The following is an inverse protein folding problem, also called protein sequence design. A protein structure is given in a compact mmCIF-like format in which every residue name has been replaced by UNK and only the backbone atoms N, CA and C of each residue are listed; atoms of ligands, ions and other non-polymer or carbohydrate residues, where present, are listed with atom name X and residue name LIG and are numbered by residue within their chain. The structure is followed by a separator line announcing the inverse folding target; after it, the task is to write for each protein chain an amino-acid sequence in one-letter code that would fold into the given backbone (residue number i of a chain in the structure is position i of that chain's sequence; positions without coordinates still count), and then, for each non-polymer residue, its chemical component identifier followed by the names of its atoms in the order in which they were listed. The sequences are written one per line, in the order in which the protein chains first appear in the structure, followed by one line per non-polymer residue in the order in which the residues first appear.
data_IF_399453357415
#
_entry.id   IF_399453357415
#
_cell.length_a   1.000
_cell.length_b   1.000
_cell.length_c   1.000
_cell.angle_alpha   90.00
_cell.angle_beta   90.00
_cell.angle_gamma   90.00
#
_symmetry.space_group_name_H-M   'P 1'
#
loop_
_entity.id
_entity.type
_entity.pdbx_description
1 polymer ?
#
# COMPACT_ATOMS: atom_id res chain seq x y z
N UNK A 1 14.12 22.89 4.15
CA UNK A 1 15.29 21.94 4.43
C UNK A 1 15.30 21.68 5.61
N UNK A 2 14.25 22.08 6.70
CA UNK A 2 14.28 21.88 8.11
C UNK A 2 13.98 20.71 8.76
N UNK A 3 13.58 19.51 7.76
CA UNK A 3 13.04 18.04 8.01
C UNK A 3 14.67 17.28 7.94
N UNK A 4 15.40 17.66 6.98
CA UNK A 4 16.62 16.91 7.21
C UNK A 4 17.27 16.60 7.76
N UNK A 5 17.41 17.47 8.83
CA UNK A 5 18.16 17.72 10.05
C UNK A 5 17.69 17.06 11.45
N UNK A 6 16.32 17.03 10.86
CA UNK A 6 15.50 16.02 12.08
C UNK A 6 15.65 14.24 12.33
N UNK A 7 15.99 14.19 10.92
CA UNK A 7 16.16 12.61 10.72
C UNK A 7 17.13 12.28 9.48
N UNK A 8 18.24 11.30 9.68
CA UNK A 8 19.31 10.95 9.32
C UNK A 8 19.02 10.00 7.85
N UNK A 9 18.35 10.96 7.27
CA UNK A 9 17.82 10.71 5.95
C UNK A 9 18.99 10.55 4.95
N UNK A 10 19.10 9.50 4.20
CA UNK A 10 20.42 9.30 3.07
C UNK A 10 19.65 9.25 1.55
N UNK A 11 18.97 8.77 1.25
CA UNK A 11 18.09 8.47 0.49
C UNK A 11 16.58 8.33 -0.05
N UNK A 12 16.17 8.96 -1.04
CA UNK A 12 14.43 9.12 -1.34
C UNK A 12 14.58 7.74 -2.23
N UNK A 13 13.30 7.01 -1.70
CA UNK A 13 12.82 5.71 -2.22
C UNK A 13 11.64 6.47 -2.82
N UNK A 14 11.00 7.14 -2.90
CA UNK A 14 10.05 6.99 -3.86
C UNK A 14 8.91 8.74 -3.24
N UNK A 15 7.86 8.92 -3.96
CA UNK A 15 7.75 10.29 -4.00
C UNK A 15 6.00 10.11 -4.74
N UNK A 16 5.11 10.34 -3.84
CA UNK A 16 3.74 10.22 -4.76
C UNK A 16 2.92 11.71 -4.10
N UNK A 17 1.73 12.16 -4.06
CA UNK A 17 0.93 13.29 -4.10
C UNK A 17 1.18 13.74 -2.68
N UNK A 18 0.77 12.89 -1.83
CA UNK A 18 0.99 13.04 -0.71
C UNK A 18 2.10 13.61 0.34
N UNK A 19 3.16 13.00 -0.24
CA UNK A 19 4.33 12.84 0.90
C UNK A 19 5.74 12.49 -0.08
N UNK A 20 6.85 12.15 0.62
CA UNK A 20 8.01 11.58 -0.24
C UNK A 20 8.54 10.51 1.15
N UNK A 21 9.21 9.41 0.99
CA UNK A 21 9.75 8.05 1.35
C UNK A 21 11.39 8.07 0.98
N UNK A 22 11.57 7.96 2.35
CA UNK A 22 12.75 8.02 2.60
C UNK A 22 13.37 6.65 3.56
N UNK A 23 14.76 6.38 2.78
CA UNK A 23 15.60 5.35 3.31
C UNK A 23 16.10 5.29 4.85
N UNK A 24 15.30 4.91 5.76
CA UNK A 24 15.91 5.56 7.50
C UNK A 24 16.31 3.72 8.69
N UNK A 25 17.64 3.79 8.03
CA UNK A 25 17.92 2.33 8.61
C UNK A 25 17.52 1.50 7.83
N UNK A 26 17.23 0.12 8.78
CA UNK A 26 16.58 -1.07 7.99
C UNK A 26 14.59 -0.48 7.59
N UNK A 27 14.19 0.23 7.89
CA UNK A 27 12.96 0.84 7.98
C UNK A 27 12.72 1.48 6.55
N UNK A 28 11.40 2.22 6.23
CA UNK A 28 11.33 3.49 5.59
C UNK A 28 10.69 4.38 6.43
N UNK A 29 10.86 6.34 6.10
CA UNK A 29 10.38 6.86 6.43
C UNK A 29 9.38 7.94 5.74
N UNK A 30 8.16 7.71 5.80
CA UNK A 30 7.17 8.90 4.92
C UNK A 30 7.28 10.01 5.62
N UNK A 31 7.32 10.93 4.57
CA UNK A 31 6.63 12.58 5.29
C UNK A 31 5.62 12.94 4.52
N UNK A 32 4.75 13.05 5.29
CA UNK A 32 3.35 13.64 4.40
C UNK A 32 2.66 14.81 4.97
N UNK A 33 1.69 15.20 3.79
CA UNK A 33 0.65 16.53 3.88
C UNK A 33 -0.31 16.43 3.82
N UNK A 34 -1.20 16.46 5.18
CA UNK A 34 -2.78 15.21 4.87
C UNK A 34 -3.29 16.24 6.50
N UNK A 35 -4.23 15.07 6.80
CA UNK A 35 -5.14 15.03 7.88
C UNK A 35 -4.53 14.28 8.49
N UNK A 36 -3.72 14.34 9.57
CA UNK A 36 -3.36 13.87 10.35
C UNK A 36 -4.03 13.19 11.41
N UNK A 37 -4.97 13.66 12.09
CA UNK A 37 -6.56 12.49 12.90
C UNK A 37 -6.60 11.43 11.32
N UNK A 38 -6.97 11.90 10.18
CA UNK A 38 -7.85 11.01 9.81
C UNK A 38 -6.61 9.63 9.55
N UNK A 39 -5.83 9.66 9.50
CA UNK A 39 -4.60 8.75 9.12
C UNK A 39 -4.09 8.17 10.68
N UNK A 40 -4.20 8.53 12.00
CA UNK A 40 -4.00 7.73 12.79
C UNK A 40 -5.06 7.15 13.63
N UNK A 41 -6.86 7.64 12.85
CA UNK A 41 -7.72 6.90 13.00
C UNK A 41 -7.42 5.29 12.14
N UNK A 42 -7.16 5.51 10.53
CA UNK A 42 -6.92 4.43 9.78
C UNK A 42 -5.89 3.60 10.66
N UNK A 43 -4.85 4.00 11.19
CA UNK A 43 -3.99 2.66 11.53
C UNK A 43 -4.33 1.73 12.59
N UNK A 44 -5.69 2.20 13.73
CA UNK A 44 -6.06 1.58 14.41
C UNK A 44 -6.55 0.17 14.00
N UNK A 45 -7.50 0.50 12.63
CA UNK A 45 -7.59 -0.96 12.62
C UNK A 45 -6.44 -1.28 11.49
N UNK A 46 -5.78 -0.45 10.44
CA UNK A 46 -4.65 -1.47 9.97
C UNK A 46 -3.62 -2.28 10.23
N UNK A 47 -2.97 -1.76 11.34
CA UNK A 47 -1.91 -2.39 12.33
C UNK A 47 -1.81 -3.95 12.66
N UNK A 48 -3.18 -4.39 12.58
CA UNK A 48 -4.00 -6.25 12.68
C UNK A 48 -3.65 -6.45 11.66
N UNK A 49 -3.37 -6.31 10.63
CA UNK A 49 -4.08 -6.56 8.99
C UNK A 49 -2.57 -7.24 7.91
N UNK A 50 -1.90 -8.32 8.41
CA UNK A 50 -0.89 -8.77 7.93
C UNK A 50 -0.61 -8.45 6.18
N UNK A 51 -1.28 -8.15 5.27
CA UNK A 51 -1.04 -8.16 4.31
C UNK A 51 -1.02 -6.40 3.76
N UNK A 52 -1.22 -5.80 5.40
CA UNK A 52 -0.96 -4.46 4.87
C UNK A 52 0.52 -4.19 5.68
N UNK A 53 1.26 -3.43 5.01
CA UNK A 53 2.61 -2.40 5.46
C UNK A 53 2.57 -1.98 7.14
N UNK A 54 3.34 -2.06 7.71
CA UNK A 54 3.38 -2.53 8.93
C UNK A 54 4.30 -1.04 9.22
N UNK A 55 3.09 -0.22 10.30
CA UNK A 55 3.94 1.30 11.18
C UNK A 55 4.42 1.02 12.42
N UNK A 56 5.45 1.26 12.76
CA UNK A 56 5.84 1.28 13.57
C UNK A 56 5.98 2.38 14.39
N UNK A 57 6.14 3.73 13.80
CA UNK A 57 5.73 4.86 14.80
C UNK A 57 5.40 6.22 13.92
N UNK A 58 4.79 7.05 14.26
CA UNK A 58 4.32 8.13 13.91
C UNK A 58 4.15 8.87 14.86
N UNK A 59 4.13 10.36 14.24
CA UNK A 59 4.25 11.83 14.86
C UNK A 59 3.71 12.72 14.21
N UNK A 60 3.09 13.86 14.20
CA UNK A 60 2.60 15.34 13.74
C UNK A 60 3.85 15.99 14.32
N UNK A 61 4.20 16.42 12.92
CA UNK A 61 5.52 17.81 12.92
C UNK A 61 5.37 18.99 13.12
N UNK A 62 4.04 19.56 12.34
CA UNK A 62 3.71 20.81 12.19
C UNK A 62 2.33 21.03 11.78
N UNK A 63 2.40 22.46 10.97
CA UNK A 63 1.37 22.73 10.26
C UNK A 63 1.95 23.23 8.96
N UNK A 64 1.56 23.06 7.70
CA UNK A 64 1.59 24.09 6.55
C UNK A 64 0.92 24.25 5.71
N UNK A 65 0.25 25.24 5.08
CA UNK A 65 -1.15 25.64 4.58
C UNK A 65 -2.18 25.20 5.25
N UNK A 66 -2.30 25.09 6.21
CA UNK A 66 -3.60 24.54 7.08
C UNK A 66 -3.79 22.76 7.02
N UNK A 67 -2.70 22.40 6.35
CA UNK A 67 -2.26 20.95 6.25
C UNK A 67 -1.61 20.45 7.49
N UNK A 68 -1.94 19.45 8.40
CA UNK A 68 -0.96 18.77 9.12
C UNK A 68 0.00 18.21 7.82
N UNK A 69 1.76 18.69 8.79
CA UNK A 69 3.00 17.71 8.04
C UNK A 69 2.93 17.18 9.36
N UNK A 70 3.28 15.73 9.00
CA UNK A 70 3.63 14.53 9.50
C UNK A 70 4.28 13.25 9.15
N UNK A 71 4.67 12.88 9.88
CA UNK A 71 5.78 11.57 9.32
C UNK A 71 5.49 9.85 10.60
N UNK A 72 5.50 8.86 9.28
CA UNK A 72 5.37 7.45 9.74
C UNK A 72 6.95 6.79 9.18
N UNK A 73 6.87 5.61 10.54
CA UNK A 73 8.40 4.91 10.15
C UNK A 73 7.63 3.83 10.24
N UNK A 74 7.79 3.08 8.43
CA UNK A 74 7.35 2.06 8.37
C UNK A 74 8.27 0.67 7.97
N UNK A 75 8.01 -0.65 7.97
CA UNK A 75 8.22 -1.63 7.38
C UNK A 75 9.23 -1.30 5.77
N UNK A 76 10.07 -1.55 5.47
CA UNK A 76 11.00 -1.07 4.00
C UNK A 76 10.08 -2.68 3.48
N UNK A 77 10.11 -2.04 2.23
CA UNK A 77 9.31 -3.18 1.04
C UNK A 77 10.18 -3.03 -0.21
N UNK A 78 10.10 -4.02 -1.09
CA UNK A 78 10.69 -4.09 -2.25
C UNK A 78 9.65 -3.71 -3.22
N UNK A 79 9.55 -3.03 -4.72
CA UNK A 79 9.09 -2.77 -5.25
C UNK A 79 8.71 -4.08 -5.77
N UNK A 80 7.62 -4.54 -6.91
CA UNK A 80 6.89 -5.55 -7.39
C UNK A 80 8.02 -5.59 -8.66
N UNK A 81 8.30 -6.94 -9.12
CA UNK A 81 9.28 -7.23 -10.53
C UNK A 81 7.82 -6.87 -11.73
N UNK A 82 8.60 -6.49 -12.50
CA UNK A 82 7.86 -5.98 -13.98
C UNK A 82 6.54 -6.92 -14.47
N UNK A 83 6.90 -8.32 -14.11
CA UNK A 83 5.83 -9.34 -14.19
C UNK A 83 5.00 -9.45 -13.22
N UNK A 84 4.86 -9.37 -12.09
CA UNK A 84 4.19 -9.08 -10.94
C UNK A 84 3.42 -7.80 -11.50
N UNK A 85 3.69 -6.58 -11.52
CA UNK A 85 3.09 -6.13 -11.65
C UNK A 85 2.15 -5.87 -12.85
N UNK A 86 2.59 -6.65 -13.95
CA UNK A 86 1.57 -6.56 -15.08
C UNK A 86 0.40 -7.64 -14.72
N UNK A 87 0.88 -8.76 -13.86
CA UNK A 87 -0.21 -9.55 -13.35
C UNK A 87 -0.60 -8.30 -11.80
N UNK A 88 -0.65 -8.51 -11.38
CA UNK A 88 -1.43 -7.08 -10.69
C UNK A 88 -2.71 -6.15 -11.21
N UNK A 89 -1.52 -5.50 -12.21
CA UNK A 89 -2.72 -4.74 -13.07
C UNK A 89 -3.52 -5.42 -13.92
N UNK A 90 -3.32 -6.73 -14.39
CA UNK A 90 -4.34 -6.95 -14.95
C UNK A 90 -5.52 -7.55 -14.62
N UNK A 91 -5.45 -8.21 -13.34
CA UNK A 91 -6.43 -8.98 -12.43
C UNK A 91 -7.31 -7.62 -11.88
N UNK A 92 -6.61 -6.62 -11.68
CA UNK A 92 -7.44 -5.31 -11.33
C UNK A 92 -8.12 -4.61 -11.76
N UNK A 93 -7.49 -5.03 -13.18
CA UNK A 93 -8.13 -4.16 -14.60
C UNK A 93 -9.60 -4.99 -14.42
N UNK A 94 -9.69 -6.12 -14.82
CA UNK A 94 -10.93 -7.30 -14.93
C UNK A 94 -11.87 -6.66 -13.89
N UNK A 95 -11.39 -6.02 -12.61
CA UNK A 95 -12.53 -6.06 -11.99
C UNK A 95 -13.42 -4.41 -12.13
N UNK A 96 -12.92 -3.75 -13.05
CA UNK A 96 -13.41 -2.61 -13.79
C UNK A 96 -15.23 -1.91 -13.29
N UNK A 97 -15.16 -0.88 -12.21
CA UNK A 97 -15.99 0.13 -12.37
C UNK A 97 -17.34 -0.77 -11.38
N UNK A 98 -17.34 -1.81 -10.87
CA UNK A 98 -18.10 -1.98 -9.71
C UNK A 98 -17.19 -3.16 -8.75
N UNK A 99 -16.07 -3.08 -8.31
CA UNK A 99 -14.49 -3.97 -7.87
C UNK A 99 -14.91 -4.84 -6.92
N UNK A 100 -15.84 -4.98 -6.08
CA UNK A 100 -16.35 -5.89 -5.23
C UNK A 100 -17.40 -6.94 -5.92
N UNK A 101 -18.41 -6.38 -6.33
CA UNK A 101 -19.59 -7.02 -6.77
C UNK A 101 -19.54 -8.63 -7.15
N UNK A 102 -18.51 -8.50 -8.04
CA UNK A 102 -18.47 -9.57 -9.28
C UNK A 102 -17.26 -10.41 -9.03
N UNK A 103 -16.34 -9.97 -8.30
CA UNK A 103 -15.24 -10.90 -7.97
C UNK A 103 -15.73 -12.23 -7.79
N UNK A 104 -15.02 -12.87 -7.62
CA UNK A 104 -14.86 -14.52 -8.03
C UNK A 104 -13.64 -15.13 -7.95
N UNK A 105 -12.99 -15.89 -7.26
CA UNK A 105 -12.14 -16.36 -6.69
C UNK A 105 -11.81 -17.08 -7.88
N UNK A 106 -13.10 -18.38 -8.59
CA UNK A 106 -12.73 -18.99 -10.10
C UNK A 106 -12.34 -17.84 -11.60
N UNK A 107 -12.59 -16.87 -11.30
CA UNK A 107 -12.57 -15.74 -12.38
C UNK A 107 -10.54 -15.50 -12.52
N UNK A 108 -10.49 -14.89 -11.40
CA UNK A 108 -8.83 -14.76 -11.00
C UNK A 108 -7.91 -15.87 -11.16
N UNK A 109 -8.48 -17.00 -10.90
CA UNK A 109 -7.89 -18.75 -11.08
C UNK A 109 -7.68 -18.63 -12.83
N UNK A 110 -8.54 -18.60 -13.83
CA UNK A 110 -8.81 -18.07 -15.04
C UNK A 110 -8.07 -17.53 -15.41
N UNK A 111 -7.80 -16.00 -14.92
CA UNK A 111 -6.78 -14.85 -15.62
C UNK A 111 -5.47 -15.43 -15.08
N UNK A 112 -4.93 -15.67 -13.88
CA UNK A 112 -3.42 -15.85 -13.57
C UNK A 112 -3.00 -17.52 -14.33
N UNK A 113 -4.02 -18.16 -14.29
CA UNK A 113 -3.53 -19.56 -15.58
C UNK A 113 -3.27 -18.99 -16.96
N UNK A 114 -4.16 -18.26 -17.81
CA UNK A 114 -3.66 -17.47 -18.76
C UNK A 114 -1.87 -16.67 -18.78
N UNK A 115 -1.99 -16.08 -17.78
CA UNK A 115 -1.11 -15.32 -17.27
C UNK A 115 0.45 -16.05 -16.95
N UNK A 116 0.42 -16.81 -16.43
CA UNK A 116 1.24 -17.87 -15.94
C UNK A 116 2.37 -18.94 -17.80
N UNK A 117 1.52 -18.48 -18.80
CA UNK A 117 1.90 -18.97 -19.49
C UNK A 117 3.24 -18.29 -20.19
N UNK A 118 3.35 -16.60 -19.61
CA UNK A 118 4.78 -15.93 -20.16
C UNK A 118 4.99 -15.27 -19.14
N UNK A 119 4.69 -14.87 -17.87
CA UNK A 119 4.81 -14.29 -16.90
C UNK A 119 5.55 -15.52 -15.84
N UNK A 120 6.54 -14.92 -15.18
CA UNK A 120 7.42 -15.56 -13.78
C UNK A 120 6.70 -14.92 -12.77
N UNK A 121 6.14 -15.67 -11.99
CA UNK A 121 5.18 -14.94 -10.48
C UNK A 121 5.00 -16.36 -9.67
N UNK A 122 5.07 -16.03 -8.20
CA UNK A 122 4.63 -16.67 -7.31
C UNK A 122 2.63 -16.98 -7.45
N UNK A 123 2.09 -17.97 -8.49
CA UNK A 123 0.54 -18.01 -8.22
C UNK A 123 0.20 -17.93 -6.91
N UNK A 124 0.39 -18.56 -6.22
CA UNK A 124 -0.64 -19.02 -4.94
C UNK A 124 -0.27 -17.64 -4.04
N UNK A 125 0.77 -17.16 -4.29
CA UNK A 125 0.87 -16.19 -2.51
C UNK A 125 0.28 -15.02 -3.87
N UNK A 126 0.34 -14.87 -5.25
CA UNK A 126 -0.50 -14.22 -5.87
C UNK A 126 -2.30 -13.68 -5.94
N UNK A 127 -2.64 -14.75 -5.55
CA UNK A 127 -3.83 -15.56 -5.38
C UNK A 127 -4.12 -15.27 -3.93
N UNK A 128 -3.27 -15.68 -3.17
CA UNK A 128 -4.13 -15.62 -1.57
C UNK A 128 -4.08 -13.80 -1.01
N UNK A 129 -3.09 -13.27 -1.73
CA UNK A 129 -3.25 -11.94 -1.71
C UNK A 129 -4.47 -10.91 -2.36
N UNK A 130 -4.27 -11.54 -3.48
CA UNK A 130 -5.71 -10.97 -4.06
C UNK A 130 -7.04 -11.01 -3.64
N UNK A 131 -7.24 -12.03 -3.06
CA UNK A 131 -8.34 -12.55 -2.42
C UNK A 131 -8.78 -11.93 -1.28
N UNK A 132 -7.19 -11.84 -0.58
CA UNK A 132 -7.70 -11.03 0.97
C UNK A 132 -7.73 -9.08 0.75
N UNK A 133 -7.37 -8.55 -0.43
CA UNK A 133 -8.11 -7.36 -0.73
C UNK A 133 -9.41 -7.33 -0.80
N UNK A 134 -9.24 -8.39 -1.91
CA UNK A 134 -11.09 -8.07 -2.85
C UNK A 134 -11.95 -8.61 -2.04
N UNK A 135 -11.57 -9.82 -0.93
CA UNK A 135 -12.99 -10.78 0.61
C UNK A 135 -12.79 -9.74 1.55
N UNK A 136 -11.70 -9.22 1.66
CA UNK A 136 -11.72 -8.19 3.14
C UNK A 136 -12.39 -7.13 3.24
N UNK A 137 -13.15 -6.61 3.63
CA UNK A 137 -14.00 -5.09 3.64
C UNK A 137 -13.13 -3.76 4.07
N UNK A 138 -11.69 -4.05 3.69
CA UNK A 138 -10.68 -2.79 3.44
C UNK A 138 -11.39 -1.80 2.72
N UNK A 139 -12.24 -0.66 2.80
CA UNK A 139 -12.44 0.57 2.00
C UNK A 139 -10.79 1.38 1.00
N UNK A 140 -10.18 0.69 0.67
CA UNK A 140 -9.04 1.61 0.23
C UNK A 140 -9.67 1.79 -1.53
N UNK A 141 -9.56 2.90 -1.46
CA UNK A 141 -9.86 3.80 -2.62
C UNK A 141 -9.07 4.19 -3.86
N UNK A 142 -8.19 3.27 -3.34
CA UNK A 142 -6.80 3.80 -4.65
C UNK A 142 -6.46 2.23 -4.72
N UNK A 143 -7.21 0.75 -4.47
CA UNK A 143 -6.10 -0.63 -5.05
C UNK A 143 -5.31 -0.17 -6.54
N UNK A 144 -4.48 -0.20 -6.49
CA UNK A 144 -3.49 -0.57 -7.78
C UNK A 144 -2.13 -0.99 -7.76
N UNK A 145 -1.76 -1.65 -8.35
CA UNK A 145 -0.78 -2.07 -8.54
C UNK A 145 0.76 -1.35 -7.86
N UNK A 146 0.31 0.29 -8.34
CA UNK A 146 1.76 0.76 -7.55
C UNK A 146 1.49 0.92 -6.02
N UNK A 147 0.45 0.36 -5.49
CA UNK A 147 0.52 0.57 -4.72
C UNK A 147 0.57 -0.78 -3.75
N UNK A 148 1.21 -1.66 -4.09
CA UNK A 148 1.25 -3.12 -4.06
C UNK A 148 2.54 -3.31 -3.64
N UNK A 149 3.82 -3.39 -2.35
CA UNK A 149 4.79 -4.00 -2.87
C UNK A 149 4.97 -5.52 -2.02
N UNK A 150 6.56 -6.02 -1.87
CA UNK A 150 6.92 -6.87 -1.33
C UNK A 150 7.69 -6.62 -0.02
N UNK A 151 7.67 -7.71 0.76
CA UNK A 151 8.08 -7.69 2.28
C UNK A 151 9.73 -8.66 1.63
N UNK A 152 10.79 -8.78 2.58
CA UNK A 152 11.84 -9.07 2.29
C UNK A 152 11.81 -11.10 2.42
N UNK A 153 10.57 -11.17 2.57
CA UNK A 153 9.89 -12.73 2.35
C UNK A 153 9.10 -12.61 1.41
N UNK A 154 9.51 -11.96 0.61
CA UNK A 154 8.26 -11.98 -0.98
C UNK A 154 6.93 -12.31 -0.47
N UNK A 155 5.98 -11.60 0.56
CA UNK A 155 5.30 -11.19 1.04
C UNK A 155 4.34 -10.41 0.53
N UNK A 156 3.29 -10.34 -0.32
CA UNK A 156 2.64 -8.67 -0.77
C UNK A 156 2.06 -7.99 -0.02
N UNK A 157 2.27 -6.85 0.35
CA UNK A 157 1.87 -5.80 1.35
C UNK A 157 0.96 -4.58 0.76
N UNK A 158 0.19 -4.11 1.34
CA UNK A 158 -0.63 -2.86 0.66
C UNK A 158 -0.12 -1.37 1.28
N UNK A 159 0.18 -0.57 0.59
CA UNK A 159 0.75 0.39 1.03
C UNK A 159 -0.21 1.70 0.74
N UNK A 160 0.11 3.04 1.03
CA UNK A 160 -1.06 4.31 0.65
C UNK A 160 -2.23 4.53 1.95
N UNK A 161 -2.01 4.18 3.19
CA UNK A 161 -2.98 4.22 4.06
C UNK A 161 -3.90 5.16 4.09
N UNK A 162 -3.47 6.49 3.44
CA UNK A 162 -4.05 8.13 3.64
C UNK A 162 -5.73 8.15 2.99
N UNK A 163 -5.54 6.98 2.34
CA UNK A 163 -6.75 6.71 1.61
C UNK A 163 -8.03 5.50 1.83
N UNK A 164 -7.76 4.94 3.19
CA UNK A 164 -8.65 3.90 3.51
C UNK A 164 -9.30 4.99 4.37
N UNK A 165 -11.14 4.55 3.72
CA UNK A 165 -12.20 5.15 4.39
C UNK A 165 -12.79 4.12 5.88
N UNK A 166 -13.26 4.69 6.80
CA UNK A 166 -13.46 4.75 7.72
C UNK A 166 -15.05 4.66 7.46
N UNK A 167 -15.82 3.00 7.94
CA UNK A 167 -17.17 2.91 7.72
C UNK A 167 -18.14 4.15 8.12
N UNK A 168 -17.91 5.20 9.10
CA UNK A 168 -18.35 6.02 9.67
C UNK A 168 -18.79 7.46 9.13
N UNK A 169 -18.00 7.10 7.61
CA UNK A 169 -18.03 8.52 6.93
C UNK A 169 -19.35 8.26 6.14
N UNK A 170 -20.40 7.39 5.91
CA UNK A 170 -21.46 7.64 5.37
C UNK A 170 -22.66 8.25 5.74
#
# INVERSE_FOLDING_TARGET
NFYYSYFDIKEELGRGADGIVWNYNDKAIKICIGNYDSFCNSLINLNKINYVCKIYEYNKLGEYLDYDVYYYVMEKLEKLSDDESKVFFTLLSHEDNNKKKNYTEENAIEILNKLKIGLDFDFDKVLYFFNKIMLNEINHLDISERNIMKDSCGTFKLIDFERIKNEDEN
#
